data_IF_438388847475
#
_entry.id   IF_438388847475
#
_cell.length_a   1.000
_cell.length_b   1.000
_cell.length_c   1.000
_cell.angle_alpha   90.00
_cell.angle_beta   90.00
_cell.angle_gamma   90.00
#
_symmetry.space_group_name_H-M   'P 1'
#
loop_
_entity.id
_entity.type
_entity.pdbx_description
1 polymer ?
2 polymer ?
3 non-polymer ?
4 non-polymer ?
5 water ?
#
# COMPACT_ATOMS: atom_id res chain seq x y z
N UNK A 7 13.96 -26.37 -2.61
CA UNK A 7 14.25 -25.05 -3.24
C UNK A 7 12.98 -24.20 -3.28
N UNK A 8 12.72 -23.50 -2.17
CA UNK A 8 11.58 -22.59 -2.09
C UNK A 8 11.79 -21.41 -3.05
N UNK A 9 10.75 -20.99 -3.78
CA UNK A 9 10.93 -19.83 -4.68
C UNK A 9 11.40 -18.57 -3.92
N UNK A 10 12.33 -17.82 -4.52
CA UNK A 10 12.82 -16.55 -3.95
C UNK A 10 12.05 -15.40 -4.59
N UNK A 11 11.43 -14.57 -3.75
CA UNK A 11 10.61 -13.47 -4.23
C UNK A 11 11.12 -12.11 -3.71
N UNK A 12 11.12 -11.09 -4.58
CA UNK A 12 11.50 -9.73 -4.23
C UNK A 12 10.31 -8.83 -4.33
N UNK A 13 10.00 -8.13 -3.24
CA UNK A 13 8.98 -7.08 -3.23
C UNK A 13 9.67 -5.72 -3.24
N UNK A 14 9.30 -4.90 -4.21
CA UNK A 14 9.84 -3.54 -4.34
C UNK A 14 8.68 -2.58 -4.15
N UNK A 15 8.74 -1.83 -3.06
CA UNK A 15 7.63 -0.97 -2.67
C UNK A 15 8.16 0.06 -1.66
N UNK A 16 7.71 1.31 -1.82
CA UNK A 16 8.18 2.39 -0.98
C UNK A 16 7.25 2.66 0.18
N UNK A 17 6.01 2.19 0.12
CA UNK A 17 5.05 2.51 1.17
C UNK A 17 5.04 1.43 2.24
N UNK A 18 5.35 1.80 3.48
CA UNK A 18 5.49 0.82 4.57
C UNK A 18 4.20 0.10 4.96
N UNK A 19 3.06 0.78 4.85
CA UNK A 19 1.77 0.15 5.06
C UNK A 19 1.54 -0.91 4.00
N UNK A 20 1.80 -0.56 2.73
CA UNK A 20 1.65 -1.52 1.64
C UNK A 20 2.56 -2.75 1.88
N UNK A 21 3.77 -2.53 2.36
CA UNK A 21 4.70 -3.64 2.62
C UNK A 21 4.14 -4.59 3.69
N UNK A 22 3.65 -4.04 4.80
CA UNK A 22 3.17 -4.88 5.91
C UNK A 22 1.99 -5.74 5.43
N UNK A 23 1.09 -5.15 4.67
CA UNK A 23 -0.06 -5.89 4.17
C UNK A 23 0.37 -7.00 3.18
N UNK A 24 1.22 -6.67 2.21
CA UNK A 24 1.69 -7.65 1.20
C UNK A 24 2.49 -8.79 1.84
N UNK A 25 3.33 -8.44 2.80
CA UNK A 25 4.08 -9.46 3.57
C UNK A 25 3.21 -10.50 4.24
N UNK A 26 2.17 -10.05 4.94
CA UNK A 26 1.25 -10.96 5.61
C UNK A 26 0.42 -11.77 4.61
N UNK A 27 0.04 -11.18 3.48
CA UNK A 27 -0.69 -11.94 2.49
C UNK A 27 0.19 -13.05 1.93
N UNK A 28 1.44 -12.69 1.60
CA UNK A 28 2.36 -13.65 1.00
C UNK A 28 2.69 -14.75 2.00
N UNK A 29 2.78 -14.39 3.28
CA UNK A 29 3.02 -15.39 4.32
C UNK A 29 1.87 -16.38 4.39
N UNK A 30 0.64 -15.90 4.31
CA UNK A 30 -0.50 -16.81 4.37
C UNK A 30 -0.52 -17.73 3.15
N UNK A 31 0.04 -17.26 2.04
CA UNK A 31 0.19 -18.07 0.84
C UNK A 31 1.43 -18.97 0.88
N UNK A 32 2.25 -18.88 1.93
CA UNK A 32 3.35 -19.81 2.14
C UNK A 32 4.70 -19.29 1.68
N UNK A 33 4.84 -17.97 1.54
CA UNK A 33 6.06 -17.39 1.02
C UNK A 33 6.61 -16.25 1.88
N UNK A 34 7.93 -16.16 1.95
CA UNK A 34 8.61 -15.00 2.50
C UNK A 34 9.20 -14.22 1.32
N UNK A 35 9.53 -12.96 1.53
CA UNK A 35 10.08 -12.13 0.48
C UNK A 35 11.22 -11.29 1.00
N UNK A 36 12.18 -10.99 0.14
CA UNK A 36 13.12 -9.89 0.38
C UNK A 36 12.42 -8.56 0.02
N UNK A 37 12.84 -7.48 0.67
CA UNK A 37 12.20 -6.18 0.50
C UNK A 37 13.21 -5.16 -0.01
N UNK A 38 12.84 -4.44 -1.06
CA UNK A 38 13.59 -3.26 -1.54
C UNK A 38 12.63 -2.08 -1.55
N UNK A 39 13.09 -0.87 -1.25
CA UNK A 39 12.19 0.30 -1.12
C UNK A 39 12.23 1.29 -2.31
N UNK A 40 13.07 1.03 -3.29
CA UNK A 40 13.12 1.83 -4.54
C UNK A 40 13.84 1.04 -5.64
N UNK A 41 13.89 1.59 -6.84
CA UNK A 41 14.49 0.85 -7.98
C UNK A 41 15.96 0.55 -7.84
N UNK A 42 16.70 1.43 -7.16
CA UNK A 42 18.14 1.25 -6.97
C UNK A 42 18.37 0.05 -6.05
N UNK A 43 17.60 -0.01 -4.97
CA UNK A 43 17.66 -1.15 -4.07
C UNK A 43 17.24 -2.44 -4.79
N UNK A 44 16.25 -2.36 -5.68
CA UNK A 44 15.87 -3.53 -6.47
C UNK A 44 17.02 -4.06 -7.31
N UNK A 45 17.71 -3.15 -8.03
CA UNK A 45 18.83 -3.51 -8.88
C UNK A 45 19.97 -4.08 -8.03
N UNK A 46 20.24 -3.49 -6.88
CA UNK A 46 21.25 -4.03 -5.95
C UNK A 46 20.89 -5.47 -5.54
N UNK A 47 19.61 -5.72 -5.23
CA UNK A 47 19.19 -7.06 -4.81
C UNK A 47 19.31 -8.06 -5.94
N UNK A 48 18.85 -7.65 -7.13
CA UNK A 48 18.87 -8.49 -8.32
C UNK A 48 20.27 -8.81 -8.78
N UNK A 49 21.19 -7.85 -8.64
CA UNK A 49 22.59 -8.07 -8.99
C UNK A 49 23.24 -9.14 -8.10
N UNK A 50 22.77 -9.30 -6.88
CA UNK A 50 23.40 -10.18 -5.89
C UNK A 50 22.66 -11.48 -5.54
N UNK A 51 21.44 -11.66 -6.04
CA UNK A 51 20.66 -12.88 -5.81
C UNK A 51 19.89 -13.24 -7.07
N UNK A 52 19.54 -14.52 -7.22
CA UNK A 52 18.73 -14.96 -8.35
C UNK A 52 17.30 -15.16 -7.87
N UNK A 53 16.42 -14.24 -8.25
CA UNK A 53 14.98 -14.31 -7.88
C UNK A 53 14.17 -15.10 -8.89
N UNK A 54 13.06 -15.67 -8.42
CA UNK A 54 12.08 -16.36 -9.27
C UNK A 54 10.93 -15.44 -9.66
N UNK A 55 10.73 -14.37 -8.91
CA UNK A 55 9.65 -13.42 -9.16
C UNK A 55 9.93 -12.08 -8.48
N UNK A 56 9.57 -10.99 -9.12
CA UNK A 56 9.73 -9.65 -8.56
C UNK A 56 8.37 -8.99 -8.67
N UNK A 57 7.91 -8.43 -7.55
CA UNK A 57 6.68 -7.63 -7.49
C UNK A 57 7.16 -6.17 -7.42
N UNK A 58 6.88 -5.38 -8.45
CA UNK A 58 7.53 -4.08 -8.62
C UNK A 58 6.54 -2.95 -8.58
N UNK A 59 6.59 -2.14 -7.53
CA UNK A 59 5.76 -0.95 -7.46
C UNK A 59 6.17 -0.04 -8.61
N UNK A 60 5.20 0.66 -9.18
CA UNK A 60 5.48 1.58 -10.28
C UNK A 60 6.04 2.92 -9.80
N UNK A 61 5.36 3.58 -8.88
CA UNK A 61 5.77 4.91 -8.43
C UNK A 61 6.55 4.84 -7.12
N UNK A 62 7.83 5.23 -7.19
CA UNK A 62 8.75 5.21 -6.06
C UNK A 62 9.74 6.36 -6.24
N UNK A 63 10.26 6.91 -5.13
CA UNK A 63 11.35 7.88 -5.21
C UNK A 63 12.70 7.27 -5.59
N UNK A 64 13.61 8.14 -5.98
CA UNK A 64 14.98 7.82 -6.35
C UNK A 64 15.04 7.18 -7.74
N UNK A 65 14.38 6.03 -7.88
CA UNK A 65 14.24 5.38 -9.18
C UNK A 65 12.93 4.62 -9.20
N UNK A 66 12.07 4.92 -10.17
CA UNK A 66 10.75 4.32 -10.21
C UNK A 66 10.79 2.92 -10.83
N UNK A 67 9.68 2.19 -10.75
CA UNK A 67 9.68 0.80 -11.17
C UNK A 67 9.69 0.62 -12.67
N UNK A 68 9.23 1.63 -13.40
CA UNK A 68 9.22 1.54 -14.87
C UNK A 68 10.68 1.62 -15.38
N UNK A 69 11.41 2.64 -14.94
CA UNK A 69 12.81 2.76 -15.30
C UNK A 69 13.63 1.59 -14.79
N UNK A 70 13.41 1.17 -13.54
CA UNK A 70 14.15 0.04 -12.98
C UNK A 70 13.98 -1.19 -13.87
N UNK A 71 12.75 -1.46 -14.28
CA UNK A 71 12.44 -2.61 -15.15
C UNK A 71 13.18 -2.49 -16.47
N UNK A 72 13.16 -1.32 -17.09
CA UNK A 72 13.93 -1.13 -18.36
C UNK A 72 15.40 -1.47 -18.18
N UNK A 73 15.97 -1.01 -17.07
CA UNK A 73 17.38 -1.24 -16.77
C UNK A 73 17.69 -2.70 -16.51
N UNK A 74 16.78 -3.41 -15.84
CA UNK A 74 16.93 -4.84 -15.64
C UNK A 74 16.82 -5.57 -16.97
N UNK A 75 15.91 -5.16 -17.85
CA UNK A 75 15.81 -5.78 -19.18
C UNK A 75 17.08 -5.54 -19.99
N UNK A 76 17.66 -4.36 -19.87
CA UNK A 76 18.93 -4.08 -20.57
C UNK A 76 20.08 -4.95 -20.09
N UNK A 77 20.16 -5.13 -18.78
CA UNK A 77 21.06 -6.08 -18.17
C UNK A 77 20.87 -7.50 -18.69
N UNK A 78 19.62 -7.94 -18.77
CA UNK A 78 19.33 -9.28 -19.28
C UNK A 78 19.74 -9.43 -20.76
N UNK A 79 19.54 -8.39 -21.55
CA UNK A 79 19.93 -8.40 -22.95
C UNK A 79 21.45 -8.37 -23.17
N UNK A 80 22.15 -7.49 -22.48
CA UNK A 80 23.57 -7.21 -22.76
C UNK A 80 24.53 -7.93 -21.81
N UNK A 81 24.08 -8.30 -20.62
CA UNK A 81 24.97 -8.93 -19.66
C UNK A 81 25.69 -7.95 -18.73
N UNK A 82 25.41 -6.66 -18.87
CA UNK A 82 25.99 -5.66 -17.95
C UNK A 82 24.99 -4.57 -17.55
N UNK A 83 25.40 -3.79 -16.56
CA UNK A 83 24.58 -2.71 -16.04
C UNK A 83 24.92 -1.34 -16.62
N UNK A 84 25.54 -1.28 -17.80
CA UNK A 84 25.97 0.02 -18.33
C UNK A 84 24.82 1.02 -18.57
N UNK A 85 23.63 0.56 -18.96
CA UNK A 85 22.46 1.47 -19.10
C UNK A 85 22.17 2.12 -17.74
N UNK A 86 22.24 1.33 -16.69
CA UNK A 86 21.98 1.81 -15.31
C UNK A 86 23.05 2.79 -14.86
N UNK A 87 24.30 2.48 -15.18
CA UNK A 87 25.39 3.37 -14.82
C UNK A 87 25.19 4.73 -15.50
N UNK A 88 24.90 4.74 -16.81
CA UNK A 88 24.70 6.00 -17.52
C UNK A 88 23.52 6.78 -16.94
N UNK A 89 22.52 6.09 -16.41
CA UNK A 89 21.36 6.75 -15.82
C UNK A 89 21.62 7.22 -14.38
N UNK A 90 22.84 7.04 -13.88
CA UNK A 90 23.21 7.53 -12.54
C UNK A 90 23.08 6.53 -11.40
N UNK A 91 22.83 5.26 -11.70
CA UNK A 91 22.68 4.25 -10.65
C UNK A 91 24.04 3.75 -10.17
N UNK A 92 24.27 3.81 -8.86
CA UNK A 92 25.55 3.35 -8.29
C UNK A 92 25.54 1.83 -8.10
N UNK A 93 26.50 1.14 -8.72
CA UNK A 93 26.50 -0.33 -8.77
C UNK A 93 27.85 -0.97 -8.44
N UNK A 94 27.88 -1.73 -7.33
CA UNK A 94 29.08 -2.44 -6.88
C UNK A 94 28.97 -3.94 -7.17
N UNK A 106 20.36 -15.75 -20.35
CA UNK A 106 19.03 -16.07 -20.89
C UNK A 106 18.17 -16.77 -19.84
N UNK A 107 17.76 -16.00 -18.81
CA UNK A 107 16.82 -16.47 -17.80
C UNK A 107 15.93 -15.31 -17.33
N UNK A 108 14.89 -14.98 -18.13
CA UNK A 108 14.10 -13.74 -17.98
C UNK A 108 13.27 -13.69 -16.70
N UNK A 109 13.60 -12.72 -15.85
CA UNK A 109 12.94 -12.53 -14.57
C UNK A 109 11.46 -12.19 -14.76
N UNK A 110 10.55 -12.91 -14.10
CA UNK A 110 9.17 -12.46 -14.16
C UNK A 110 9.00 -11.19 -13.30
N UNK A 111 8.54 -10.09 -13.90
CA UNK A 111 8.38 -8.82 -13.19
C UNK A 111 6.92 -8.37 -13.28
N UNK A 112 6.27 -8.30 -12.14
CA UNK A 112 4.85 -7.98 -12.05
C UNK A 112 4.67 -6.57 -11.49
N UNK A 113 4.06 -5.66 -12.27
CA UNK A 113 3.82 -4.28 -11.80
C UNK A 113 2.74 -4.25 -10.73
N UNK A 114 2.86 -3.32 -9.79
CA UNK A 114 1.74 -3.00 -8.88
C UNK A 114 1.36 -1.54 -9.18
N UNK A 115 0.14 -1.34 -9.71
CA UNK A 115 -0.28 -0.05 -10.27
C UNK A 115 -1.29 0.63 -9.38
N UNK A 116 -1.37 1.95 -9.47
CA UNK A 116 -2.13 2.81 -8.55
C UNK A 116 -3.33 3.56 -9.16
N UNK A 117 -3.90 3.08 -10.26
CA UNK A 117 -5.14 3.67 -10.78
C UNK A 117 -5.03 5.14 -11.18
N UNK A 118 -3.99 5.44 -11.93
CA UNK A 118 -3.80 6.76 -12.48
C UNK A 118 -3.37 6.65 -13.97
N UNK A 119 -3.49 7.77 -14.64
CA UNK A 119 -3.14 7.89 -16.04
C UNK A 119 -1.66 7.51 -16.22
N UNK A 120 -0.81 7.82 -15.23
CA UNK A 120 0.62 7.53 -15.26
C UNK A 120 0.96 6.05 -15.02
N UNK A 121 -0.05 5.18 -14.90
CA UNK A 121 0.19 3.77 -14.59
C UNK A 121 -0.73 2.81 -15.32
N UNK A 122 -0.99 3.05 -16.62
CA UNK A 122 -1.74 2.07 -17.42
C UNK A 122 -0.98 0.74 -17.49
N UNK A 123 -1.73 -0.34 -17.61
CA UNK A 123 -1.12 -1.63 -17.86
C UNK A 123 -0.27 -1.63 -19.16
N UNK A 124 -0.70 -0.88 -20.18
CA UNK A 124 0.02 -0.85 -21.46
C UNK A 124 1.42 -0.21 -21.29
N UNK A 125 1.48 0.83 -20.47
CA UNK A 125 2.71 1.48 -20.02
C UNK A 125 3.66 0.54 -19.24
N UNK A 126 3.10 -0.21 -18.30
CA UNK A 126 3.87 -1.27 -17.63
C UNK A 126 4.50 -2.18 -18.65
N UNK A 127 3.67 -2.69 -19.57
CA UNK A 127 4.16 -3.56 -20.64
C UNK A 127 5.23 -2.87 -21.51
N UNK A 128 5.02 -1.59 -21.82
CA UNK A 128 5.98 -0.82 -22.66
C UNK A 128 7.33 -0.57 -21.98
N UNK A 129 7.40 -0.74 -20.64
CA UNK A 129 8.66 -0.63 -19.92
C UNK A 129 9.28 -1.99 -19.55
N UNK A 130 8.66 -3.06 -20.03
CA UNK A 130 9.22 -4.40 -19.93
C UNK A 130 8.66 -5.28 -18.85
N UNK A 131 7.57 -4.85 -18.19
CA UNK A 131 6.91 -5.69 -17.18
C UNK A 131 6.07 -6.76 -17.88
N UNK A 132 5.97 -7.91 -17.25
CA UNK A 132 5.25 -9.08 -17.80
C UNK A 132 3.77 -9.09 -17.50
N UNK A 133 3.40 -8.55 -16.35
CA UNK A 133 2.03 -8.58 -15.88
C UNK A 133 1.83 -7.44 -14.85
N UNK A 134 0.63 -7.35 -14.31
CA UNK A 134 0.35 -6.31 -13.33
C UNK A 134 -0.75 -6.75 -12.39
N UNK A 135 -0.71 -6.17 -11.19
CA UNK A 135 -1.74 -6.25 -10.18
C UNK A 135 -2.15 -4.81 -9.85
N UNK A 136 -3.45 -4.58 -9.86
CA UNK A 136 -4.05 -3.31 -9.54
C UNK A 136 -4.15 -3.17 -8.02
N UNK A 137 -3.63 -2.08 -7.46
CA UNK A 137 -3.71 -1.90 -6.01
C UNK A 137 -5.12 -1.50 -5.63
N UNK A 138 -5.56 -1.82 -4.41
CA UNK A 138 -4.83 -2.45 -3.34
C UNK A 138 -4.63 -3.94 -3.59
N UNK A 139 -3.47 -4.48 -3.20
CA UNK A 139 -3.22 -5.92 -3.33
C UNK A 139 -4.18 -6.71 -2.45
N UNK A 140 -4.74 -7.79 -2.99
CA UNK A 140 -5.60 -8.70 -2.22
C UNK A 140 -5.02 -10.10 -2.28
N UNK A 141 -5.46 -10.97 -1.37
CA UNK A 141 -5.02 -12.36 -1.40
C UNK A 141 -5.34 -13.02 -2.72
N UNK A 142 -6.54 -12.79 -3.24
CA UNK A 142 -6.94 -13.42 -4.51
C UNK A 142 -6.12 -12.93 -5.71
N UNK A 143 -5.79 -11.63 -5.77
CA UNK A 143 -4.95 -11.07 -6.82
C UNK A 143 -3.53 -11.67 -6.79
N UNK A 144 -2.98 -11.82 -5.58
CA UNK A 144 -1.66 -12.44 -5.45
C UNK A 144 -1.72 -13.89 -5.81
N UNK A 145 -2.72 -14.59 -5.32
CA UNK A 145 -2.87 -16.00 -5.64
C UNK A 145 -2.90 -16.25 -7.14
N UNK A 146 -3.74 -15.48 -7.84
CA UNK A 146 -3.86 -15.59 -9.30
C UNK A 146 -2.55 -15.35 -10.00
N UNK A 147 -1.79 -14.40 -9.50
CA UNK A 147 -0.52 -14.12 -10.06
C UNK A 147 0.49 -15.29 -9.79
N UNK A 148 0.60 -15.74 -8.54
CA UNK A 148 1.56 -16.78 -8.19
C UNK A 148 1.30 -18.10 -8.90
N UNK A 149 0.03 -18.46 -9.06
CA UNK A 149 -0.30 -19.71 -9.66
C UNK A 149 0.12 -19.78 -11.16
N UNK A 150 0.27 -18.63 -11.81
CA UNK A 150 0.76 -18.56 -13.19
C UNK A 150 2.28 -18.47 -13.29
N UNK A 151 2.90 -17.71 -12.39
CA UNK A 151 4.32 -17.35 -12.52
C UNK A 151 5.28 -18.07 -11.55
N UNK A 152 4.76 -18.77 -10.53
CA UNK A 152 5.60 -19.58 -9.63
C UNK A 152 5.29 -21.07 -9.78
N UNK A 153 6.36 -21.86 -9.91
CA UNK A 153 6.24 -23.30 -10.15
C UNK A 153 6.63 -24.07 -8.89
N UNK B 6 -23.15 -5.83 30.25
CA UNK B 6 -22.14 -6.88 30.52
C UNK B 6 -22.53 -8.23 29.87
N UNK B 7 -23.60 -8.23 29.08
CA UNK B 7 -24.02 -9.43 28.32
C UNK B 7 -23.07 -9.65 27.14
N UNK B 8 -22.20 -10.66 27.20
CA UNK B 8 -21.18 -10.85 26.15
C UNK B 8 -21.78 -11.20 24.80
N UNK B 9 -22.90 -11.93 24.80
CA UNK B 9 -23.53 -12.26 23.54
C UNK B 9 -24.02 -10.98 22.88
N UNK B 10 -24.67 -10.11 23.65
CA UNK B 10 -25.13 -8.82 23.08
C UNK B 10 -23.96 -7.93 22.70
N UNK B 11 -22.89 -7.91 23.50
CA UNK B 11 -21.67 -7.16 23.13
C UNK B 11 -21.10 -7.57 21.78
N UNK B 12 -21.00 -8.88 21.55
CA UNK B 12 -20.51 -9.39 20.29
C UNK B 12 -21.48 -9.02 19.15
N UNK B 13 -22.80 -9.10 19.36
CA UNK B 13 -23.75 -8.71 18.31
C UNK B 13 -23.66 -7.21 18.00
N UNK B 14 -23.50 -6.41 19.04
CA UNK B 14 -23.33 -4.96 18.93
C UNK B 14 -22.06 -4.63 18.11
N UNK B 15 -20.96 -5.35 18.40
CA UNK B 15 -19.71 -5.20 17.66
C UNK B 15 -19.90 -5.51 16.18
N UNK B 16 -20.64 -6.58 15.83
CA UNK B 16 -20.95 -6.94 14.43
C UNK B 16 -21.76 -5.83 13.77
N UNK B 17 -22.78 -5.36 14.48
CA UNK B 17 -23.65 -4.30 13.95
C UNK B 17 -22.87 -2.99 13.73
N UNK B 18 -22.04 -2.62 14.70
CA UNK B 18 -21.16 -1.46 14.59
C UNK B 18 -20.25 -1.58 13.37
N UNK B 19 -19.65 -2.74 13.18
CA UNK B 19 -18.76 -2.95 12.02
C UNK B 19 -19.54 -2.81 10.72
N UNK B 20 -20.68 -3.49 10.63
CA UNK B 20 -21.56 -3.36 9.47
C UNK B 20 -21.94 -1.92 9.16
N UNK B 21 -22.19 -1.11 10.20
CA UNK B 21 -22.54 0.31 10.01
C UNK B 21 -21.42 1.08 9.29
N UNK B 22 -20.17 0.80 9.65
CA UNK B 22 -19.02 1.47 9.05
C UNK B 22 -18.93 1.20 7.54
N UNK B 23 -19.26 -0.02 7.14
CA UNK B 23 -19.28 -0.40 5.72
C UNK B 23 -20.45 0.26 4.99
N UNK B 24 -21.61 0.27 5.62
CA UNK B 24 -22.80 0.91 5.06
C UNK B 24 -22.57 2.41 4.86
N UNK B 25 -21.90 3.04 5.84
CA UNK B 25 -21.62 4.46 5.79
C UNK B 25 -20.44 4.83 4.84
N UNK B 26 -19.75 3.83 4.29
CA UNK B 26 -18.65 4.07 3.34
C UNK B 26 -17.33 4.43 3.99
N UNK B 27 -17.26 4.36 5.32
CA UNK B 27 -16.06 4.69 6.03
C UNK B 27 -15.01 3.60 5.79
N UNK B 28 -15.44 2.34 5.73
CA UNK B 28 -14.57 1.23 5.37
C UNK B 28 -15.10 0.58 4.11
N UNK B 29 -14.20 0.01 3.30
CA UNK B 29 -14.61 -0.80 2.14
C UNK B 29 -14.04 -2.21 2.28
N UNK B 30 -14.25 -3.06 1.28
CA UNK B 30 -13.94 -4.48 1.43
C UNK B 30 -12.45 -4.77 1.66
N UNK B 31 -11.55 -3.82 1.37
CA UNK B 31 -10.13 -4.04 1.68
C UNK B 31 -9.89 -4.18 3.18
N UNK B 32 -10.69 -3.51 4.02
CA UNK B 32 -10.56 -3.71 5.46
C UNK B 32 -10.82 -5.16 5.83
N UNK B 33 -11.76 -5.80 5.15
CA UNK B 33 -12.02 -7.22 5.39
C UNK B 33 -10.82 -8.12 5.07
N UNK B 34 -10.06 -7.76 4.04
CA UNK B 34 -8.81 -8.47 3.73
C UNK B 34 -7.92 -8.49 4.94
N UNK B 35 -7.81 -7.35 5.62
CA UNK B 35 -6.95 -7.28 6.80
C UNK B 35 -7.50 -8.19 7.90
N UNK B 36 -8.81 -8.15 8.12
CA UNK B 36 -9.41 -8.99 9.16
C UNK B 36 -9.20 -10.48 8.86
N UNK B 37 -9.29 -10.84 7.58
CA UNK B 37 -9.04 -12.23 7.17
C UNK B 37 -7.61 -12.70 7.47
N UNK B 38 -6.65 -11.80 7.45
CA UNK B 38 -5.24 -12.13 7.74
C UNK B 38 -4.94 -12.33 9.23
N UNK B 39 -5.81 -11.82 10.08
CA UNK B 39 -5.63 -11.95 11.53
C UNK B 39 -6.15 -13.30 12.02
N UNK B 40 -5.25 -14.11 12.58
CA UNK B 40 -5.58 -15.44 13.10
C UNK B 40 -4.60 -15.80 14.23
N UNK B 41 -4.64 -17.05 14.71
CA UNK B 41 -3.72 -17.52 15.75
C UNK B 41 -2.25 -17.30 15.34
N UNK B 42 -1.95 -17.48 14.06
CA UNK B 42 -0.61 -17.18 13.52
C UNK B 42 -0.24 -15.68 13.41
N UNK B 43 -1.20 -14.76 13.62
CA UNK B 43 -0.98 -13.31 13.42
C UNK B 43 -2.01 -12.47 14.26
N UNK B 44 -1.96 -12.58 15.61
CA UNK B 44 -3.13 -12.27 16.50
C UNK B 44 -3.63 -10.82 16.64
N UNK B 45 -2.73 -9.86 16.48
CA UNK B 45 -3.04 -8.42 16.61
C UNK B 45 -2.75 -7.70 15.27
N UNK B 46 -2.76 -8.45 14.18
CA UNK B 46 -2.41 -7.89 12.87
C UNK B 46 -3.19 -6.63 12.46
N UNK B 47 -4.52 -6.63 12.56
CA UNK B 47 -5.30 -5.44 12.15
C UNK B 47 -4.90 -4.19 12.92
N UNK B 48 -4.84 -4.29 14.24
CA UNK B 48 -4.43 -3.16 15.04
C UNK B 48 -3.01 -2.73 14.73
N UNK B 49 -2.12 -3.68 14.45
CA UNK B 49 -0.73 -3.30 14.15
C UNK B 49 -0.66 -2.49 12.86
N UNK B 50 -1.37 -2.94 11.81
CA UNK B 50 -1.36 -2.25 10.52
C UNK B 50 -2.02 -0.90 10.62
N UNK B 51 -3.13 -0.85 11.33
CA UNK B 51 -3.86 0.42 11.51
C UNK B 51 -3.09 1.44 12.37
N UNK B 52 -2.39 0.96 13.40
CA UNK B 52 -1.53 1.84 14.20
C UNK B 52 -0.41 2.43 13.37
N UNK B 53 0.21 1.61 12.51
CA UNK B 53 1.22 2.11 11.58
C UNK B 53 0.64 3.15 10.62
N UNK B 54 -0.56 2.88 10.10
CA UNK B 54 -1.32 3.86 9.30
C UNK B 54 -1.46 5.21 10.01
N UNK B 55 -1.87 5.19 11.27
CA UNK B 55 -2.04 6.43 12.03
C UNK B 55 -0.71 7.18 12.25
N UNK B 56 0.34 6.44 12.64
CA UNK B 56 1.71 6.99 12.81
C UNK B 56 2.19 7.70 11.55
N UNK B 57 2.11 6.99 10.44
CA UNK B 57 2.56 7.55 9.17
C UNK B 57 1.70 8.73 8.71
N UNK B 58 0.38 8.57 8.82
CA UNK B 58 -0.58 9.57 8.32
C UNK B 58 -0.54 10.83 9.18
N UNK B 59 -0.36 10.69 10.50
CA UNK B 59 -0.23 11.86 11.40
C UNK B 59 0.92 12.73 10.89
N UNK B 60 2.04 12.10 10.56
CA UNK B 60 3.23 12.76 10.10
C UNK B 60 3.02 13.44 8.73
N UNK B 61 2.42 12.71 7.79
CA UNK B 61 2.06 13.24 6.46
C UNK B 61 1.14 14.47 6.56
N UNK B 62 0.12 14.40 7.42
CA UNK B 62 -0.83 15.51 7.51
C UNK B 62 -0.16 16.77 8.10
N UNK B 63 0.76 16.58 9.03
CA UNK B 63 1.51 17.72 9.58
C UNK B 63 2.45 18.31 8.50
N UNK B 64 3.11 17.45 7.73
CA UNK B 64 3.97 17.90 6.64
C UNK B 64 3.20 18.65 5.56
N UNK B 65 2.03 18.12 5.17
CA UNK B 65 1.15 18.76 4.18
C UNK B 65 0.66 20.12 4.66
N UNK B 66 0.36 20.19 5.94
CA UNK B 66 -0.11 21.43 6.55
C UNK B 66 0.94 22.54 6.47
N UNK B 67 2.20 22.18 6.71
CA UNK B 67 3.33 23.12 6.58
C UNK B 67 3.51 23.55 5.14
N UNK B 68 3.42 22.58 4.22
CA UNK B 68 3.68 22.87 2.82
C UNK B 68 2.64 23.82 2.20
N UNK B 69 1.38 23.73 2.64
CA UNK B 69 0.35 24.61 2.13
C UNK B 69 0.34 25.98 2.79
N UNK B 70 0.99 26.12 3.95
CA UNK B 70 1.15 27.41 4.63
C UNK B 70 2.28 28.29 4.09
N UNK B 71 3.23 27.71 3.35
CA UNK B 71 4.37 28.47 2.84
C UNK B 71 3.92 29.57 1.87
N UNK B 72 4.67 30.67 1.84
CA UNK B 72 4.35 31.81 0.98
C UNK B 72 4.29 31.46 -0.50
N UNK B 73 5.29 30.74 -1.02
CA UNK B 73 5.19 30.15 -2.36
C UNK B 73 5.03 28.64 -2.19
N UNK B 74 3.91 28.10 -2.67
CA UNK B 74 3.58 26.69 -2.46
C UNK B 74 4.27 25.82 -3.50
N UNK B 75 5.23 25.03 -3.06
CA UNK B 75 5.93 24.09 -3.94
C UNK B 75 5.10 22.81 -4.07
N UNK B 76 4.31 22.74 -5.14
CA UNK B 76 3.39 21.62 -5.41
C UNK B 76 4.08 20.27 -5.68
N UNK B 77 5.38 20.32 -5.96
CA UNK B 77 6.17 19.10 -6.14
C UNK B 77 6.55 18.54 -4.75
N UNK B 78 6.45 19.37 -3.72
CA UNK B 78 6.62 18.94 -2.34
C UNK B 78 5.30 18.44 -1.74
N UNK B 79 4.17 18.91 -2.28
CA UNK B 79 2.84 18.62 -1.75
C UNK B 79 2.30 17.28 -2.27
N UNK B 80 2.30 17.11 -3.59
CA UNK B 80 1.69 15.95 -4.22
C UNK B 80 2.17 14.59 -3.67
N UNK B 81 3.49 14.39 -3.45
CA UNK B 81 3.94 13.09 -2.93
C UNK B 81 3.29 12.71 -1.59
N UNK B 82 2.96 13.70 -0.77
CA UNK B 82 2.28 13.46 0.51
C UNK B 82 0.84 13.02 0.29
N UNK B 83 0.15 13.66 -0.64
CA UNK B 83 -1.23 13.28 -0.98
C UNK B 83 -1.23 11.87 -1.60
N UNK B 84 -0.25 11.60 -2.45
CA UNK B 84 -0.10 10.30 -3.07
C UNK B 84 0.08 9.21 -2.01
N UNK B 85 0.95 9.44 -1.04
CA UNK B 85 1.23 8.44 0.01
C UNK B 85 -0.03 8.18 0.86
N UNK B 86 -0.75 9.24 1.22
CA UNK B 86 -1.96 9.09 2.02
C UNK B 86 -3.03 8.32 1.24
N UNK B 87 -3.13 8.60 -0.06
CA UNK B 87 -4.07 7.88 -0.94
C UNK B 87 -3.77 6.39 -0.90
N UNK B 88 -2.50 6.05 -1.08
CA UNK B 88 -2.07 4.65 -1.13
C UNK B 88 -2.32 3.91 0.19
N UNK B 89 -1.94 4.54 1.29
CA UNK B 89 -2.09 3.94 2.62
C UNK B 89 -3.57 3.72 2.96
N UNK B 90 -4.39 4.73 2.69
CA UNK B 90 -5.85 4.62 2.90
C UNK B 90 -6.47 3.54 2.06
N UNK B 91 -6.06 3.46 0.79
CA UNK B 91 -6.54 2.44 -0.09
C UNK B 91 -6.24 1.03 0.46
N UNK B 92 -5.02 0.86 0.95
CA UNK B 92 -4.53 -0.43 1.40
C UNK B 92 -5.14 -0.88 2.72
N UNK B 93 -5.71 0.02 3.51
CA UNK B 93 -6.43 -0.44 4.73
C UNK B 93 -7.94 -0.36 4.59
N UNK B 94 -8.41 0.19 3.47
CA UNK B 94 -9.83 0.27 3.16
C UNK B 94 -10.55 1.47 3.73
N UNK B 95 -9.83 2.57 3.95
CA UNK B 95 -10.40 3.83 4.46
C UNK B 95 -10.87 4.61 3.26
N UNK B 96 -12.04 4.22 2.79
CA UNK B 96 -12.49 4.59 1.45
C UNK B 96 -12.78 6.08 1.31
N UNK B 97 -13.36 6.67 2.34
CA UNK B 97 -13.67 8.10 2.29
C UNK B 97 -12.42 8.98 2.36
N UNK B 98 -11.40 8.53 3.08
CA UNK B 98 -10.10 9.22 3.06
C UNK B 98 -9.47 9.09 1.68
N UNK B 99 -9.50 7.89 1.13
CA UNK B 99 -8.97 7.66 -0.21
C UNK B 99 -9.65 8.57 -1.24
N UNK B 100 -10.98 8.60 -1.22
CA UNK B 100 -11.70 9.42 -2.17
C UNK B 100 -11.40 10.93 -2.02
N UNK B 101 -11.27 11.41 -0.78
CA UNK B 101 -10.89 12.82 -0.54
C UNK B 101 -9.49 13.10 -1.11
N UNK B 102 -8.58 12.13 -1.00
CA UNK B 102 -7.24 12.28 -1.54
C UNK B 102 -7.25 12.26 -3.07
N UNK B 103 -8.12 11.46 -3.68
CA UNK B 103 -8.25 11.48 -5.17
C UNK B 103 -8.63 12.89 -5.66
N UNK B 104 -9.65 13.49 -5.03
CA UNK B 104 -10.03 14.86 -5.38
C UNK B 104 -8.89 15.87 -5.14
N UNK B 105 -8.21 15.75 -4.01
CA UNK B 105 -7.04 16.58 -3.66
C UNK B 105 -6.00 16.54 -4.79
N UNK B 106 -5.64 15.34 -5.26
CA UNK B 106 -4.65 15.24 -6.31
C UNK B 106 -5.08 16.00 -7.56
N UNK B 107 -6.39 16.07 -7.83
CA UNK B 107 -6.87 16.81 -9.01
C UNK B 107 -6.55 18.28 -8.89
N UNK B 108 -6.74 18.84 -7.71
CA UNK B 108 -6.48 20.26 -7.49
C UNK B 108 -4.99 20.57 -7.32
N UNK B 109 -4.21 19.58 -6.90
CA UNK B 109 -2.75 19.69 -6.92
C UNK B 109 -2.23 19.77 -8.34
N UNK B 110 -2.78 18.94 -9.22
CA UNK B 110 -2.42 18.94 -10.64
C UNK B 110 -2.61 20.31 -11.26
N UNK B 111 -3.78 20.91 -10.98
CA UNK B 111 -4.16 22.23 -11.50
C UNK B 111 -3.50 23.40 -10.76
N UNK B 112 -2.66 23.11 -9.76
CA UNK B 112 -1.93 24.11 -8.99
C UNK B 112 -2.85 25.12 -8.28
N UNK B 113 -4.06 24.69 -7.92
CA UNK B 113 -5.09 25.57 -7.35
C UNK B 113 -4.99 25.58 -5.82
N UNK B 114 -4.45 26.68 -5.28
CA UNK B 114 -4.07 26.71 -3.86
C UNK B 114 -5.30 26.78 -2.94
N UNK B 115 -6.30 27.59 -3.29
CA UNK B 115 -7.52 27.71 -2.47
C UNK B 115 -8.25 26.37 -2.39
N UNK B 116 -8.35 25.68 -3.53
CA UNK B 116 -9.01 24.37 -3.56
C UNK B 116 -8.26 23.37 -2.69
N UNK B 117 -6.92 23.42 -2.76
CA UNK B 117 -6.07 22.55 -1.97
C UNK B 117 -6.27 22.72 -0.45
N UNK B 118 -6.37 23.95 0.02
CA UNK B 118 -6.71 24.20 1.41
C UNK B 118 -8.02 23.54 1.82
N UNK B 119 -9.03 23.63 0.95
CA UNK B 119 -10.33 23.02 1.23
C UNK B 119 -10.20 21.47 1.25
N UNK B 120 -9.46 20.94 0.28
CA UNK B 120 -9.22 19.51 0.20
C UNK B 120 -8.47 18.99 1.44
N UNK B 121 -7.50 19.77 1.95
CA UNK B 121 -6.77 19.35 3.15
C UNK B 121 -7.71 19.27 4.36
N UNK B 122 -8.54 20.29 4.54
CA UNK B 122 -9.55 20.26 5.61
C UNK B 122 -10.44 19.01 5.48
N UNK B 123 -10.91 18.69 4.27
CA UNK B 123 -11.76 17.50 4.07
C UNK B 123 -11.04 16.18 4.42
N UNK B 124 -9.79 16.05 3.97
CA UNK B 124 -9.01 14.85 4.26
C UNK B 124 -8.86 14.68 5.77
N UNK B 125 -8.54 15.79 6.46
CA UNK B 125 -8.46 15.75 7.92
C UNK B 125 -9.77 15.29 8.60
N UNK B 126 -10.90 15.81 8.15
CA UNK B 126 -12.20 15.43 8.71
C UNK B 126 -12.47 13.94 8.52
N UNK B 127 -12.18 13.43 7.33
CA UNK B 127 -12.36 12.00 7.04
C UNK B 127 -11.36 11.13 7.79
N UNK B 128 -10.14 11.65 7.92
CA UNK B 128 -9.09 10.91 8.63
C UNK B 128 -9.42 10.80 10.12
N UNK B 129 -9.83 11.89 10.72
CA UNK B 129 -10.23 11.85 12.13
C UNK B 129 -11.48 10.99 12.39
N UNK B 130 -12.42 10.99 11.46
CA UNK B 130 -13.57 10.08 11.52
C UNK B 130 -13.17 8.60 11.53
N UNK B 131 -12.33 8.17 10.59
CA UNK B 131 -11.97 6.77 10.50
C UNK B 131 -11.06 6.41 11.68
N UNK B 132 -10.22 7.34 12.13
CA UNK B 132 -9.41 7.09 13.32
C UNK B 132 -10.29 6.80 14.55
N UNK B 133 -11.24 7.70 14.83
CA UNK B 133 -12.25 7.49 15.89
C UNK B 133 -12.95 6.15 15.77
N UNK B 134 -13.39 5.78 14.58
CA UNK B 134 -14.19 4.56 14.47
C UNK B 134 -13.35 3.29 14.66
N UNK B 135 -12.15 3.30 14.13
CA UNK B 135 -11.26 2.15 14.26
C UNK B 135 -10.68 2.04 15.66
N UNK B 136 -10.32 3.15 16.30
CA UNK B 136 -9.89 3.05 17.72
C UNK B 136 -10.97 2.44 18.58
N UNK B 137 -12.21 2.86 18.34
CA UNK B 137 -13.35 2.32 19.04
C UNK B 137 -13.57 0.83 18.74
N UNK B 138 -13.40 0.41 17.49
CA UNK B 138 -13.54 -0.99 17.15
C UNK B 138 -12.60 -1.83 17.98
N UNK B 139 -11.35 -1.38 18.11
CA UNK B 139 -10.36 -2.17 18.86
C UNK B 139 -10.70 -2.17 20.35
N UNK B 140 -11.24 -1.07 20.84
CA UNK B 140 -11.63 -0.97 22.25
C UNK B 140 -12.71 -2.00 22.56
N UNK B 141 -13.70 -2.09 21.67
CA UNK B 141 -14.80 -3.03 21.85
C UNK B 141 -14.32 -4.50 21.79
N UNK B 142 -13.45 -4.80 20.85
CA UNK B 142 -12.86 -6.13 20.77
C UNK B 142 -12.08 -6.48 22.06
N UNK B 143 -11.23 -5.56 22.52
CA UNK B 143 -10.39 -5.84 23.69
C UNK B 143 -11.22 -6.06 24.92
N UNK B 144 -12.27 -5.26 25.09
CA UNK B 144 -13.21 -5.48 26.17
C UNK B 144 -13.72 -6.93 26.21
N UNK B 145 -14.23 -7.39 25.07
CA UNK B 145 -14.81 -8.71 25.01
C UNK B 145 -13.75 -9.79 25.34
N UNK B 146 -12.55 -9.65 24.76
CA UNK B 146 -11.48 -10.67 24.95
C UNK B 146 -11.01 -10.70 26.41
N UNK B 147 -10.75 -9.53 27.00
CA UNK B 147 -10.38 -9.44 28.43
C UNK B 147 -11.47 -9.97 29.35
N UNK B 148 -12.73 -10.00 28.90
CA UNK B 148 -13.82 -10.56 29.77
C UNK B 148 -13.97 -12.08 29.61
N UNK B 149 -13.06 -12.68 28.86
CA UNK B 149 -13.06 -14.13 28.67
C UNK B 149 -13.89 -14.53 27.47
N UNK B 150 -14.36 -13.54 26.71
CA UNK B 150 -15.11 -13.76 25.50
C UNK B 150 -14.21 -13.90 24.29
N UNK B 151 -14.80 -13.84 23.13
CA UNK B 151 -14.02 -13.99 21.93
C UNK B 151 -14.66 -13.26 20.78
N UNK B 152 -13.82 -12.85 19.84
CA UNK B 152 -14.26 -12.28 18.59
C UNK B 152 -14.18 -13.45 17.61
N UNK B 153 -15.31 -13.83 17.02
CA UNK B 153 -15.16 -14.85 15.98
C UNK B 153 -14.35 -14.35 14.77
N UNK B 154 -13.61 -15.28 14.17
CA UNK B 154 -12.70 -14.95 13.08
C UNK B 154 -13.50 -14.71 11.82
N UNK B 155 -13.07 -13.71 11.05
CA UNK B 155 -13.66 -13.42 9.77
C UNK B 155 -13.18 -14.50 8.78
N UNK B 156 -14.07 -15.45 8.48
CA UNK B 156 -13.73 -16.57 7.57
C UNK B 156 -14.18 -16.32 6.12
N UNK B 157 -14.23 -15.05 5.71
CA UNK B 157 -14.71 -14.68 4.39
C UNK B 157 -13.64 -14.91 3.32
#
# INVERSE_FOLDING_TARGET
>A
GSHMETSKPKILLVEDNKINIMVAKSMMKQLGHTMDIANNGVEAITAINSSSYDLVLMDVCMPVLDGLKATRLIRSYEETGNWNAAIEAGVDISTSENEQVCMRPTNRLPIIAMTANTLAESSEECYANGMDSFISKPVTLQKLRECLQQYLH
>B
GPLGSMDLVQKQKSLQDYTKSLFLEGILDSQFLQLQQLQDESNPDFVSQVVTLFFQDSDRILNDLSLSLDQQVVDFKKVDPHVHQLKGSSSSIGAQRVKNACVVFRSFCEQQNVEACHRCLQQVKQEYYLVKNRLETLFKLEQQIVASGGMIPAVELGF
#
